data_IF_257437945551
#
_entry.id   IF_257437945551
#
_cell.length_a   1.000
_cell.length_b   1.000
_cell.length_c   1.000
_cell.angle_alpha   90.00
_cell.angle_beta   90.00
_cell.angle_gamma   90.00
#
_symmetry.space_group_name_H-M   'P 1'
#
loop_
_entity.id
_entity.type
_entity.pdbx_description
1 polymer ?
#
# COMPACT_ATOMS: atom_id res chain seq x y z
N UNK A 1 -14.81 23.41 16.80
CA UNK A 1 -14.57 22.41 16.54
C UNK A 1 -13.39 21.43 16.65
N UNK A 2 -12.86 20.72 17.29
CA UNK A 2 -11.61 20.80 17.89
C UNK A 2 -10.65 19.60 16.99
N UNK A 3 -9.86 20.21 16.16
CA UNK A 3 -9.42 19.69 15.47
C UNK A 3 -8.74 18.40 16.08
N UNK A 4 -9.00 17.40 15.49
CA UNK A 4 -8.51 16.16 16.10
C UNK A 4 -7.05 16.33 16.03
N UNK A 5 -6.82 16.18 17.09
CA UNK A 5 -4.80 16.53 17.48
C UNK A 5 -4.07 15.02 16.65
N UNK A 6 -4.04 15.42 15.51
CA UNK A 6 -3.03 14.14 14.39
C UNK A 6 -2.06 15.00 14.00
N UNK A 7 -0.79 14.99 13.91
CA UNK A 7 -0.14 15.23 13.17
C UNK A 7 0.76 14.04 12.32
N UNK A 8 0.89 14.48 11.01
CA UNK A 8 1.67 13.71 9.79
C UNK A 8 3.36 13.74 10.36
N UNK A 9 3.89 12.64 10.90
CA UNK A 9 5.47 12.88 11.14
C UNK A 9 6.13 11.96 9.88
N UNK A 10 7.50 11.76 9.71
CA UNK A 10 8.48 11.09 9.05
C UNK A 10 8.06 9.85 9.83
N UNK A 11 8.43 8.29 9.61
CA UNK A 11 9.10 7.12 10.58
C UNK A 11 9.91 7.51 10.96
N UNK A 12 10.65 6.92 12.56
CA UNK A 12 11.91 7.05 12.28
C UNK A 12 12.02 5.97 12.91
N UNK A 13 13.30 5.05 12.45
CA UNK A 13 13.83 3.59 12.50
C UNK A 13 13.40 3.16 14.05
N UNK A 14 13.50 4.10 15.39
CA UNK A 14 13.19 3.75 16.57
C UNK A 14 11.52 3.37 16.45
N UNK A 15 10.79 3.77 15.92
CA UNK A 15 9.69 3.30 15.63
C UNK A 15 8.95 2.16 14.88
N UNK A 16 10.20 1.56 13.91
CA UNK A 16 9.61 0.51 13.05
C UNK A 16 9.21 -0.94 13.78
N UNK A 17 8.83 -1.35 14.90
CA UNK A 17 8.41 -2.37 15.85
C UNK A 17 7.01 -2.05 15.49
N UNK A 18 6.51 -0.50 16.51
CA UNK A 18 5.33 -0.29 16.59
C UNK A 18 4.37 -0.05 15.10
N UNK A 19 4.94 0.02 14.66
CA UNK A 19 4.22 0.18 12.88
C UNK A 19 4.20 -1.30 12.29
N UNK A 20 5.12 -1.80 12.69
CA UNK A 20 5.01 -3.25 12.36
C UNK A 20 3.79 -4.05 12.78
N UNK A 21 3.59 -3.62 14.69
CA UNK A 21 2.43 -4.29 15.39
C UNK A 21 1.31 -3.55 14.57
N UNK A 22 1.07 -1.98 14.29
CA UNK A 22 0.12 -1.30 13.78
C UNK A 22 -0.73 -2.16 12.44
N UNK A 23 0.17 -2.51 11.60
CA UNK A 23 0.16 -3.14 10.67
C UNK A 23 -0.55 -4.64 10.60
N UNK A 24 -0.28 -5.32 11.57
CA UNK A 24 -0.61 -6.93 11.86
C UNK A 24 -2.40 -6.65 12.75
N UNK A 25 -2.69 -5.59 13.16
CA UNK A 25 -3.82 -5.27 13.79
C UNK A 25 -4.94 -4.44 12.98
N UNK A 26 -4.16 -3.86 11.80
CA UNK A 26 -4.92 -2.69 11.29
C UNK A 26 -5.02 -2.82 10.22
N UNK A 27 -4.43 -3.76 9.25
CA UNK A 27 -3.76 -3.90 7.45
C UNK A 27 -3.93 -5.49 7.48
N UNK A 28 -2.57 -6.16 8.04
CA UNK A 28 -2.54 -7.51 7.56
C UNK A 28 -3.74 -8.42 7.97
N UNK A 29 -4.28 -8.63 8.90
CA UNK A 29 -5.90 -9.36 8.50
C UNK A 29 -7.16 -8.11 8.35
N UNK A 30 -6.94 -7.06 7.74
CA UNK A 30 -8.33 -6.35 7.19
C UNK A 30 -7.85 -6.01 5.66
N UNK A 31 -6.69 -6.09 4.93
CA UNK A 31 -6.49 -6.17 3.43
C UNK A 31 -7.18 -7.45 2.55
N UNK A 32 -7.87 -6.62 1.42
CA UNK A 32 -9.00 -7.84 0.62
C UNK A 32 -8.38 -9.06 0.56
N UNK A 33 -6.81 -9.17 0.02
CA UNK A 33 -6.73 -10.20 -0.97
C UNK A 33 -6.09 -11.17 0.57
N UNK A 34 -5.37 -10.85 1.27
CA UNK A 34 -5.37 -11.21 2.79
C UNK A 34 -6.01 -11.77 3.19
N UNK A 35 -7.30 -11.00 3.72
CA UNK A 35 -8.45 -12.00 3.80
C UNK A 35 -9.45 -12.97 3.01
N UNK A 36 -9.30 -12.62 1.71
CA UNK A 36 -9.85 -13.74 1.03
C UNK A 36 -9.17 -15.28 1.09
N UNK A 37 -7.45 -15.15 1.13
CA UNK A 37 -7.18 -16.49 1.32
C UNK A 37 -6.66 -16.96 2.69
N UNK A 38 -7.34 -15.78 4.17
CA UNK A 38 -6.68 -16.21 5.44
C UNK A 38 -5.35 -16.22 5.83
N UNK A 39 -4.91 -15.18 4.91
CA UNK A 39 -3.26 -14.90 5.37
C UNK A 39 -2.91 -15.20 6.75
N UNK A 40 -3.29 -13.99 7.00
CA UNK A 40 -3.10 -13.34 8.50
C UNK A 40 -4.24 -12.95 9.54
N UNK A 41 -4.21 -13.92 10.79
CA UNK A 41 -5.60 -13.36 11.84
C UNK A 41 -4.88 -11.95 12.06
N UNK A 42 -5.55 -11.85 12.73
CA UNK A 42 -5.24 -10.03 13.44
C UNK A 42 -4.55 -9.97 14.93
N UNK A 43 -3.66 -9.07 14.57
CA UNK A 43 -2.36 -9.13 15.75
C UNK A 43 -1.42 -10.48 15.36
N UNK A 44 -1.88 -11.26 14.21
CA UNK A 44 -0.40 -12.35 13.64
C UNK A 44 0.87 -11.74 13.30
N UNK A 45 2.20 -12.45 13.51
CA UNK A 45 3.21 -12.33 12.78
C UNK A 45 2.79 -12.84 11.44
N UNK A 46 3.84 -12.40 10.31
CA UNK A 46 3.58 -12.89 9.12
C UNK A 46 5.05 -12.59 8.17
N UNK A 47 6.30 -13.24 8.46
CA UNK A 47 7.39 -13.17 8.14
C UNK A 47 7.76 -12.45 6.62
N UNK A 48 6.89 -12.66 5.48
CA UNK A 48 6.83 -12.24 4.33
C UNK A 48 6.49 -10.93 4.22
N UNK A 49 5.30 -10.13 4.93
CA UNK A 49 5.02 -9.33 4.95
C UNK A 49 5.73 -8.19 5.70
N UNK A 50 6.06 -8.30 7.16
CA UNK A 50 7.01 -7.83 7.85
C UNK A 50 8.19 -7.54 7.15
N UNK A 51 8.53 -8.26 6.43
CA UNK A 51 10.46 -7.76 5.70
C UNK A 51 10.16 -6.78 4.69
N UNK A 52 9.28 -6.90 3.89
CA UNK A 52 8.27 -6.31 2.99
C UNK A 52 8.31 -4.57 3.28
N UNK A 53 7.31 -4.99 4.05
CA UNK A 53 7.21 -3.36 5.18
C UNK A 53 8.60 -2.94 5.68
N UNK A 54 9.22 -3.79 6.06
CA UNK A 54 10.67 -3.02 6.98
C UNK A 54 11.49 -2.67 5.78
N UNK A 55 11.57 -3.17 4.74
CA UNK A 55 12.26 -2.71 3.37
C UNK A 55 11.40 -1.79 2.68
N UNK A 56 10.52 -1.71 2.88
CA UNK A 56 10.10 -0.20 2.48
C UNK A 56 10.41 0.84 3.49
N UNK A 57 9.92 1.00 4.89
CA UNK A 57 10.17 1.62 5.90
C UNK A 57 11.85 2.38 5.68
N UNK A 58 12.89 1.19 5.65
CA UNK A 58 14.58 1.55 5.61
C UNK A 58 14.53 2.64 4.13
N UNK A 59 13.69 3.03 3.04
CA UNK A 59 13.93 3.56 2.23
C UNK A 59 13.36 5.44 2.67
N UNK A 60 12.83 5.64 3.59
CA UNK A 60 12.99 6.78 4.90
C UNK A 60 11.55 7.34 4.15
N UNK A 61 10.69 7.02 2.92
CA UNK A 61 9.50 7.83 2.66
C UNK A 61 7.96 7.98 3.58
N UNK A 62 8.15 7.05 3.99
CA UNK A 62 6.99 6.25 5.04
C UNK A 62 6.71 7.38 6.09
N UNK A 63 5.15 7.68 6.16
CA UNK A 63 5.18 8.58 7.12
C UNK A 63 3.66 8.10 8.09
N UNK A 64 3.56 8.81 8.94
CA UNK A 64 2.66 8.30 10.03
C UNK A 64 1.97 9.36 10.64
N UNK A 65 0.62 9.13 10.76
CA UNK A 65 -0.33 10.27 11.74
C UNK A 65 -0.20 9.72 13.31
N UNK A 66 0.33 10.84 14.04
CA UNK A 66 0.01 10.34 15.44
C UNK A 66 -0.69 11.46 16.15
N UNK A 67 -1.60 11.06 17.45
CA UNK A 67 -2.03 11.81 18.12
C UNK A 67 -0.39 12.59 19.00
N UNK A 68 -1.66 13.74 20.06
CA UNK A 68 -0.63 14.26 20.76
C UNK A 68 0.02 13.55 22.13
N UNK A 69 -0.48 12.57 22.19
CA UNK A 69 0.14 11.12 23.00
C UNK A 69 1.18 10.42 22.47
N UNK A 70 1.24 10.55 21.13
CA UNK A 70 2.48 9.69 20.48
C UNK A 70 1.73 8.58 19.93
N UNK A 71 0.40 8.21 20.29
CA UNK A 71 -0.53 7.31 19.56
C UNK A 71 -0.20 6.99 18.36
N UNK A 72 -0.18 5.75 17.55
CA UNK A 72 -0.23 5.67 15.65
C UNK A 72 -1.70 5.76 15.54
N UNK A 73 -2.16 6.43 14.48
CA UNK A 73 -3.31 6.93 14.48
C UNK A 73 -3.84 6.13 12.79
N UNK A 74 -2.98 5.90 12.36
CA UNK A 74 -2.41 5.51 10.72
C UNK A 74 -1.12 5.97 10.41
N UNK A 75 -0.79 5.21 9.22
CA UNK A 75 0.13 5.20 8.33
C UNK A 75 0.08 5.15 7.05
N UNK A 76 1.07 5.97 6.28
CA UNK A 76 1.00 5.12 4.68
C UNK A 76 2.59 4.74 4.42
N UNK A 77 2.91 3.57 3.89
CA UNK A 77 4.11 2.84 3.08
C UNK A 77 4.72 3.34 2.13
N UNK A 78 5.63 4.07 1.79
CA UNK A 78 5.56 4.32 0.45
C UNK A 78 7.33 4.11 0.27
N UNK A 79 7.63 3.91 -1.27
CA UNK A 79 8.75 3.46 -1.78
C UNK A 79 8.95 3.64 -2.75
N UNK A 80 9.99 3.17 -3.44
CA UNK A 80 10.67 3.25 -4.57
C UNK A 80 10.63 2.00 -5.48
N UNK A 81 10.03 2.27 -6.80
CA UNK A 81 10.28 0.93 -7.48
C UNK A 81 11.09 1.22 -8.92
N UNK A 82 12.41 0.93 -9.22
CA UNK A 82 13.61 1.43 -10.30
C UNK A 82 12.66 0.64 -11.12
N UNK A 83 12.94 0.49 -12.42
CA UNK A 83 13.21 -0.13 -13.67
C UNK A 83 13.44 -1.81 -13.46
N UNK A 84 13.49 -2.45 -14.04
CA UNK A 84 13.92 -3.93 -13.70
C UNK A 84 13.55 -4.48 -12.51
N UNK A 85 13.23 -3.89 -11.43
CA UNK A 85 13.13 -4.25 -9.67
C UNK A 85 12.23 -5.19 -9.95
N UNK A 86 11.05 -5.19 -10.60
CA UNK A 86 10.16 -5.65 -10.80
C UNK A 86 9.99 -7.46 -11.04
N UNK A 87 10.92 -7.57 -12.20
CA UNK A 87 11.22 -8.79 -12.70
C UNK A 87 12.11 -9.44 -11.54
N UNK A 88 12.99 -9.03 -11.15
CA UNK A 88 13.77 -9.64 -9.57
C UNK A 88 12.99 -10.06 -8.70
N UNK A 89 12.41 -9.29 -7.96
CA UNK A 89 11.17 -9.42 -7.20
C UNK A 89 10.43 -10.23 -7.18
N UNK A 90 10.04 -10.83 -8.72
CA UNK A 90 8.56 -12.01 -8.87
C UNK A 90 9.93 -12.92 -8.74
N UNK A 91 11.10 -13.14 -9.04
CA UNK A 91 12.23 -14.39 -9.23
C UNK A 91 12.38 -14.57 -7.85
N UNK A 92 12.80 -13.82 -6.75
CA UNK A 92 12.51 -13.70 -5.47
C UNK A 92 11.38 -14.60 -5.16
N UNK A 93 10.42 -14.11 -5.56
CA UNK A 93 8.98 -14.54 -4.61
C UNK A 93 8.71 -15.72 -5.16
N UNK A 94 9.16 -16.62 -6.85
CA UNK A 94 8.95 -18.04 -6.59
C UNK A 94 9.83 -18.66 -5.77
N UNK A 95 10.78 -18.38 -5.07
CA UNK A 95 11.67 -19.12 -3.70
C UNK A 95 10.86 -19.13 -2.65
N UNK A 96 9.55 -18.21 -2.42
CA UNK A 96 9.15 -18.30 -1.21
C UNK A 96 8.59 -19.39 -0.69
N UNK A 97 8.24 -20.06 0.56
CA UNK A 97 7.19 -21.25 0.40
C UNK A 97 6.05 -21.36 0.94
N UNK A 98 5.48 -19.90 1.12
CA UNK A 98 4.47 -19.41 1.53
C UNK A 98 3.30 -19.56 0.11
N UNK A 99 2.26 -20.46 -0.28
CA UNK A 99 1.59 -20.34 -1.40
C UNK A 99 0.45 -19.59 -1.10
N UNK A 100 0.63 -18.91 0.00
CA UNK A 100 -1.01 -18.03 -0.14
C UNK A 100 -0.47 -16.57 -0.27
N UNK A 101 0.78 -16.44 0.26
CA UNK A 101 1.45 -15.17 -0.15
C UNK A 101 2.06 -14.96 -1.67
N UNK A 102 2.97 -16.24 -1.74
CA UNK A 102 2.75 -16.13 -3.45
C UNK A 102 1.69 -16.19 -4.51
N UNK A 103 0.51 -16.49 -3.62
CA UNK A 103 -0.55 -16.21 -5.12
C UNK A 103 -1.48 -14.95 -4.99
N UNK A 104 -1.10 -14.31 -3.78
CA UNK A 104 -1.26 -13.00 -3.61
C UNK A 104 -0.21 -11.94 -4.54
N UNK A 105 0.79 -12.16 -4.32
CA UNK A 105 1.52 -11.20 -5.02
C UNK A 105 2.52 -11.43 -6.15
N UNK A 106 1.99 -13.15 -6.91
CA UNK A 106 1.51 -13.02 -8.04
C UNK A 106 0.38 -12.24 -9.35
N UNK A 107 -0.93 -12.30 -8.57
CA UNK A 107 -2.06 -11.11 -8.81
C UNK A 107 -1.29 -10.15 -8.92
N UNK A 108 -0.54 -9.14 -8.08
CA UNK A 108 -0.08 -8.05 -8.31
C UNK A 108 0.88 -7.92 -8.91
N UNK A 109 1.87 -9.17 -8.81
CA UNK A 109 3.24 -9.48 -10.28
C UNK A 109 1.70 -9.20 -12.03
N UNK A 110 1.02 -9.53 -12.15
CA UNK A 110 0.27 -9.13 -13.39
C UNK A 110 -0.37 -8.16 -13.84
N UNK A 111 -0.85 -7.74 -12.40
CA UNK A 111 -1.26 -6.30 -12.85
C UNK A 111 -0.51 -5.98 -13.10
N UNK A 112 0.53 -5.42 -12.59
CA UNK A 112 1.88 -4.76 -13.03
C UNK A 112 2.22 -4.72 -14.12
N UNK A 113 2.47 -5.97 -14.55
CA UNK A 113 2.71 -6.29 -16.04
C UNK A 113 2.52 -6.13 -17.05
N UNK A 114 0.41 -5.65 -16.97
CA UNK A 114 -0.09 -4.97 -17.98
C UNK A 114 0.26 -3.92 -18.50
N UNK A 115 1.03 -2.93 -17.91
CA UNK A 115 1.54 -1.79 -18.00
C UNK A 115 2.75 -1.47 -18.12
N UNK A 116 3.52 -1.37 -18.65
CA UNK A 116 5.08 -0.50 -18.66
C UNK A 116 4.89 0.90 -18.46
N UNK A 117 4.55 1.36 -16.74
CA UNK A 117 4.62 2.67 -16.21
C UNK A 117 5.90 3.20 -16.78
N UNK A 118 7.00 2.61 -16.75
CA UNK A 118 8.37 3.43 -17.13
C UNK A 118 8.60 3.77 -18.30
N UNK A 119 7.95 3.37 -19.55
CA UNK A 119 8.16 3.78 -20.47
C UNK A 119 6.72 4.59 -21.30
N UNK A 120 5.85 4.24 -20.23
CA UNK A 120 4.27 5.29 -20.34
C UNK A 120 4.52 7.03 -20.00
N UNK A 121 5.50 6.81 -18.94
CA UNK A 121 6.09 8.20 -18.38
C UNK A 121 7.39 8.66 -18.21
N UNK A 122 8.24 7.98 -19.51
CA UNK A 122 9.91 8.14 -19.38
C UNK A 122 10.30 8.59 -17.83
N UNK A 123 10.52 7.76 -17.21
CA UNK A 123 10.50 7.49 -15.92
C UNK A 123 11.57 6.16 -15.65
N UNK A 124 12.64 6.22 -15.28
CA UNK A 124 13.55 4.66 -14.71
C UNK A 124 13.39 4.26 -12.86
N UNK A 125 12.55 5.49 -12.67
CA UNK A 125 11.90 5.10 -10.69
C UNK A 125 10.57 5.55 -10.95
N UNK A 126 9.77 5.08 -10.13
CA UNK A 126 8.41 5.07 -9.75
C UNK A 126 7.87 5.38 -8.53
N UNK A 127 7.25 6.35 -7.36
CA UNK A 127 6.91 6.18 -6.11
C UNK A 127 5.96 5.70 -6.05
N UNK A 128 5.91 4.91 -5.25
CA UNK A 128 4.93 3.11 -4.57
C UNK A 128 4.39 4.01 -3.73
N UNK A 129 3.00 4.15 -3.36
CA UNK A 129 1.59 4.10 -2.09
C UNK A 129 2.00 2.57 -1.98
N UNK A 130 2.36 1.71 -1.03
CA UNK A 130 2.66 0.31 -1.48
C UNK A 130 1.17 0.22 -0.04
N UNK A 131 1.23 1.08 0.93
CA UNK A 131 0.04 0.01 2.09
C UNK A 131 -0.08 1.83 2.94
N UNK A 132 -1.98 1.59 2.62
CA UNK A 132 -2.34 3.05 3.36
C UNK A 132 -3.31 2.26 4.23
N UNK A 133 -2.82 2.55 5.43
CA UNK A 133 -3.69 1.94 6.72
C UNK A 133 -4.15 3.25 7.91
N UNK A 134 -5.58 2.97 8.39
CA UNK A 134 -5.89 3.99 9.51
C UNK A 134 -6.00 2.63 10.54
N UNK A 135 -5.89 3.15 11.98
CA UNK A 135 -6.61 2.19 13.02
C UNK A 135 -7.96 1.98 13.04
N UNK A 136 -8.64 0.54 13.21
CA UNK A 136 -9.78 0.70 13.13
C UNK A 136 -10.57 2.22 14.24
N UNK A 137 -10.45 2.21 15.03
CA UNK A 137 -10.80 3.52 16.24
C UNK A 137 -10.86 4.59 15.45
N UNK A 138 -10.31 5.24 14.85
CA UNK A 138 -10.14 6.25 13.93
C UNK A 138 -10.77 6.40 12.01
N UNK A 139 -11.33 5.15 11.63
CA UNK A 139 -11.51 4.77 10.55
C UNK A 139 -12.41 6.22 10.45
N UNK A 140 -13.20 6.63 9.09
CA UNK A 140 -14.26 7.72 8.87
C UNK A 140 -14.10 9.09 9.68
N UNK A 141 -12.92 9.44 9.91
CA UNK A 141 -12.24 10.87 10.02
C UNK A 141 -12.01 11.21 8.95
N UNK A 142 -11.41 10.97 8.07
CA UNK A 142 -10.66 11.13 6.48
C UNK A 142 -9.36 11.49 6.81
N UNK A 143 -8.63 10.34 7.88
CA UNK A 143 -7.34 10.35 8.04
C UNK A 143 -6.83 9.77 6.66
N UNK A 144 -7.09 9.06 5.92
CA UNK A 144 -6.55 8.05 5.09
C UNK A 144 -6.54 9.13 3.77
N UNK A 145 -7.43 10.42 3.80
CA UNK A 145 -7.07 11.34 2.58
C UNK A 145 -5.93 12.49 3.47
N UNK A 146 -5.34 12.24 4.48
CA UNK A 146 -4.67 13.49 5.22
C UNK A 146 -2.59 12.93 4.49
N UNK A 147 -3.10 11.38 5.09
CA UNK A 147 -1.90 10.59 4.97
C UNK A 147 -1.45 10.57 3.28
N UNK A 148 -2.60 10.50 2.54
CA UNK A 148 -2.16 10.64 0.93
C UNK A 148 -2.14 11.91 0.15
N UNK A 149 -1.99 12.96 1.00
CA UNK A 149 -2.43 14.19 0.24
C UNK A 149 -0.57 14.31 1.00
N UNK A 150 -0.35 14.35 2.27
CA UNK A 150 1.29 14.23 2.42
C UNK A 150 2.31 13.48 1.51
N UNK A 151 1.38 12.17 1.36
CA UNK A 151 2.50 11.21 0.79
C UNK A 151 2.88 12.08 -1.08
N UNK A 152 2.12 12.96 -1.58
CA UNK A 152 2.39 13.22 -3.06
C UNK A 152 2.90 14.28 -2.39
N UNK A 153 2.73 15.17 -1.68
CA UNK A 153 3.55 16.08 -1.20
C UNK A 153 5.57 15.72 -0.62
N UNK A 154 5.27 14.61 -0.20
CA UNK A 154 6.84 13.94 -0.28
C UNK A 154 7.32 13.74 -1.51
N UNK A 155 6.36 12.88 -2.02
CA UNK A 155 6.95 12.59 -3.61
C UNK A 155 7.27 13.51 -4.63
N UNK A 156 6.56 14.85 -4.34
CA UNK A 156 6.96 15.95 -5.27
C UNK A 156 8.25 16.60 -4.51
N UNK A 157 8.00 16.95 -3.21
CA UNK A 157 9.68 17.56 -2.93
C UNK A 157 10.79 16.43 -3.10
N UNK A 158 10.82 15.18 -3.46
CA UNK A 158 11.37 14.18 -3.42
C UNK A 158 11.88 14.32 -5.23
N UNK A 159 11.01 15.14 -6.28
CA UNK A 159 11.54 15.42 -7.13
C UNK A 159 10.80 13.88 -8.40
N UNK A 160 10.14 13.54 -8.07
CA UNK A 160 9.40 12.03 -8.20
C UNK A 160 8.54 12.57 -9.75
N UNK A 161 7.92 12.13 -10.64
CA UNK A 161 7.17 12.66 -11.77
C UNK A 161 5.88 12.15 -11.18
N UNK A 162 5.76 10.38 -10.95
CA UNK A 162 4.75 9.41 -10.83
C UNK A 162 4.98 8.58 -9.75
N UNK A 163 3.29 8.76 -9.36
CA UNK A 163 2.90 7.80 -7.95
C UNK A 163 2.26 6.96 -8.68
N UNK A 164 2.42 5.45 -8.27
CA UNK A 164 1.72 4.44 -8.19
C UNK A 164 1.00 3.94 -7.55
N UNK A 165 0.21 3.09 -7.10
CA UNK A 165 -0.70 2.21 -6.04
C UNK A 165 -1.03 1.17 -6.30
N UNK A 166 -1.37 0.26 -5.77
CA UNK A 166 -2.45 -1.05 -6.29
C UNK A 166 -2.91 -1.17 -5.39
N UNK A 167 -4.56 -0.95 -6.14
CA UNK A 167 -5.78 -0.84 -4.75
C UNK A 167 -6.41 -1.59 -5.40
N UNK A 168 -6.55 -3.06 -4.19
CA UNK A 168 -7.11 -3.86 -3.75
C UNK A 168 -8.27 -3.84 -3.21
N UNK A 169 -8.94 -2.65 -2.73
CA UNK A 169 -10.09 -1.94 -1.61
C UNK A 169 -10.77 -0.88 -2.67
N UNK A 170 -11.96 -1.59 -2.41
CA UNK A 170 -13.22 -0.17 -2.98
C UNK A 170 -13.12 1.21 -2.29
N UNK A 171 -12.35 1.29 -0.72
CA UNK A 171 -12.43 2.05 -0.15
C UNK A 171 -10.81 3.08 -0.59
N UNK A 172 -9.64 2.46 -0.37
CA UNK A 172 -8.31 2.67 -1.04
C UNK A 172 -8.86 3.09 -2.51
N UNK A 173 -9.31 2.63 -3.42
CA UNK A 173 -9.68 3.34 -4.36
C UNK A 173 -10.59 4.71 -4.42
N UNK A 174 -11.15 4.83 -4.25
CA UNK A 174 -12.46 6.52 -3.49
C UNK A 174 -10.83 6.75 -3.07
N UNK A 175 -10.21 6.87 -1.72
CA UNK A 175 -9.48 7.39 -1.63
C UNK A 175 -8.18 8.10 -2.83
N UNK A 176 -7.62 7.07 -3.53
CA UNK A 176 -6.44 7.35 -4.49
C UNK A 176 -7.70 8.25 -5.55
N UNK A 177 -8.86 7.94 -6.08
CA UNK A 177 -9.86 8.46 -7.34
C UNK A 177 -10.06 10.15 -6.77
N UNK A 178 -10.09 10.49 -5.37
CA UNK A 178 -10.36 11.44 -5.01
C UNK A 178 -9.03 12.72 -4.85
N UNK A 179 -8.52 12.18 -4.86
CA UNK A 179 -7.25 12.81 -5.07
C UNK A 179 -6.14 12.41 -6.69
N UNK A 180 -7.22 12.61 -7.38
CA UNK A 180 -6.79 12.56 -9.25
C UNK A 180 -5.95 11.53 -9.52
N UNK A 181 -5.61 10.53 -8.86
CA UNK A 181 -5.45 9.06 -9.40
C UNK A 181 -6.26 8.40 -10.70
N UNK A 182 -5.44 8.01 -11.34
CA UNK A 182 -6.51 7.59 -12.54
C UNK A 182 -6.18 6.18 -12.33
N UNK A 183 -6.96 5.37 -13.00
CA UNK A 183 -6.79 3.88 -13.35
C UNK A 183 -6.46 3.51 -14.71
N UNK A 184 -4.98 2.85 -14.34
CA UNK A 184 -4.26 2.66 -15.89
C UNK A 184 -4.62 1.04 -16.00
N UNK A 185 -4.95 0.08 -15.38
CA UNK A 185 -4.89 -1.03 -15.64
C UNK A 185 -5.80 -1.55 -14.73
N UNK A 186 -7.12 -2.74 -14.54
CA UNK A 186 -7.88 -3.05 -13.31
C UNK A 186 -7.48 -4.86 -14.14
N UNK A 187 -8.14 -5.62 -12.99
CA UNK A 187 -8.40 -7.08 -13.05
C UNK A 187 -9.40 -7.29 -11.96
N UNK A 188 -10.89 -7.31 -12.81
CA UNK A 188 -12.16 -7.78 -12.09
C UNK A 188 -12.25 -8.86 -10.89
N UNK A 189 -12.74 -8.96 -9.94
CA UNK A 189 -12.10 -9.90 -9.44
C UNK A 189 -13.19 -11.38 -9.50
N UNK A 190 -14.19 -11.01 -10.49
CA UNK A 190 -14.98 -12.11 -11.36
C UNK A 190 -13.96 -13.11 -11.95
N UNK A 191 -13.06 -12.51 -12.47
CA UNK A 191 -12.40 -13.10 -13.58
C UNK A 191 -10.83 -14.26 -13.32
N UNK A 192 -10.51 -13.62 -11.67
CA UNK A 192 -9.34 -14.50 -11.14
C UNK A 192 -10.37 -15.81 -9.97
N UNK A 193 -9.21 -16.84 -9.96
CA UNK A 193 -8.94 -17.86 -9.11
C UNK A 193 -10.51 -17.46 -7.74
N UNK A 194 -11.33 -18.39 -7.24
CA UNK A 194 -12.47 -17.89 -6.76
C UNK A 194 -11.70 -18.02 -5.35
N UNK A 195 -10.89 -19.09 -4.95
CA UNK A 195 -10.12 -18.49 -3.59
C UNK A 195 -9.30 -17.26 -3.51
N UNK A 196 -8.96 -16.48 -4.68
CA UNK A 196 -8.31 -14.99 -4.02
C UNK A 196 -9.41 -14.00 -3.95
N UNK A 197 -10.66 -14.27 -4.70
CA UNK A 197 -12.08 -13.07 -4.36
C UNK A 197 -12.34 -12.59 -3.22
N UNK A 198 -12.28 -11.36 -2.97
CA UNK A 198 -12.60 -10.70 -1.81
C UNK A 198 -13.53 -10.35 -2.07
N UNK A 199 -14.56 -10.33 -0.40
CA UNK A 199 -15.67 -10.45 -0.19
C UNK A 199 -16.76 -8.71 -0.74
N UNK A 200 -17.74 -8.68 -0.72
CA UNK A 200 -18.16 -7.67 -1.23
C UNK A 200 -17.97 -6.93 -0.23
N UNK A 201 -17.72 -4.99 0.17
CA UNK A 201 -17.92 -4.33 -1.59
C UNK A 201 -16.98 -4.20 -2.40
N UNK A 202 -15.78 -5.26 -2.32
CA UNK A 202 -14.16 -5.11 -3.05
C UNK A 202 -14.81 -5.99 -4.75
N UNK A 203 -14.54 -5.48 -5.23
CA UNK A 203 -15.41 -5.70 -7.23
C UNK A 203 -14.12 -5.78 -7.62
N UNK A 204 -13.12 -5.51 -7.66
CA UNK A 204 -11.44 -5.58 -8.61
C UNK A 204 -10.86 -5.05 -8.10
N UNK A 205 -9.25 -5.17 -8.44
CA UNK A 205 -8.26 -5.00 -8.02
C UNK A 205 -7.76 -3.81 -9.52
N UNK A 206 -7.22 -2.45 -8.91
CA UNK A 206 -6.48 -1.90 -9.90
C UNK A 206 -5.53 -0.95 -9.42
N UNK A 207 -4.49 -1.11 -10.75
CA UNK A 207 -3.03 -0.33 -11.08
C UNK A 207 -3.66 1.11 -11.23
N UNK A 208 -3.59 2.01 -10.00
CA UNK A 208 -3.80 3.33 -10.05
C UNK A 208 -2.13 4.49 -10.04
N UNK A 209 -2.55 5.57 -10.89
CA UNK A 209 -1.35 6.22 -11.15
C UNK A 209 -1.90 7.36 -11.18
N UNK A 210 -1.18 8.89 -10.89
CA UNK A 210 -0.89 10.07 -10.26
C UNK A 210 0.60 10.75 -11.04
N UNK A 211 0.24 11.47 -11.96
CA UNK A 211 1.44 12.43 -12.82
C UNK A 211 1.48 13.53 -11.69
N UNK A 212 2.92 13.64 -11.23
CA UNK A 212 3.28 14.99 -10.61
C UNK A 212 3.72 15.87 -11.20
N UNK A 213 2.63 16.43 -11.89
CA UNK A 213 3.38 17.99 -13.17
C UNK A 213 2.58 18.95 -12.21
#
# INVERSE_FOLDING_TARGET
>A
MCSSGFNVVAIPETRFKEVIEHLRFNFFADEPLNCAVGLCRKGESHFELENHCLATLKQGYSRMLVTDDGTIGGLVLNGILKKGEREEAFRRLEKVDDEKFKTIFGLLHTLNSAVNLFTTHCTDELFECRILSVDEKFRGQGLANTLLSDTIEVAKKAGFKVIKADATGIYSQKVFEKHGFQTEFRIPYSEIDEKLRPKPPHKELKLMVLDLH
#
